data_IF_653574177167
#
_entry.id   IF_653574177167
#
_cell.length_a   1.000
_cell.length_b   1.000
_cell.length_c   1.000
_cell.angle_alpha   90.00
_cell.angle_beta   90.00
_cell.angle_gamma   90.00
#
_symmetry.space_group_name_H-M   'P 1'
#
loop_
_entity.id
_entity.type
_entity.pdbx_description
1 polymer ?
#
# COMPACT_ATOMS: atom_id res chain seq x y z
N UNK A 1 -2.37 -4.09 -26.74
CA UNK A 1 -0.95 -4.33 -26.88
C UNK A 1 -0.39 -4.50 -25.86
N UNK A 2 0.42 -5.33 -25.01
CA UNK A 2 0.83 -5.26 -24.15
C UNK A 2 1.74 -6.54 -24.16
N UNK A 3 1.92 -7.38 -25.25
CA UNK A 3 2.61 -8.54 -25.17
C UNK A 3 4.20 -8.24 -25.54
N UNK A 4 4.90 -8.44 -24.77
CA UNK A 4 6.55 -8.73 -25.01
C UNK A 4 6.84 -7.67 -23.97
N UNK A 5 6.74 -7.00 -23.18
CA UNK A 5 7.51 -6.54 -21.96
C UNK A 5 8.42 -7.57 -21.36
N UNK A 6 9.41 -7.03 -21.34
CA UNK A 6 10.66 -8.19 -20.44
C UNK A 6 10.31 -8.14 -18.91
N UNK A 7 9.75 -7.30 -18.70
CA UNK A 7 9.59 -7.00 -17.11
C UNK A 7 8.40 -7.68 -16.75
N UNK A 8 8.42 -9.72 -17.34
CA UNK A 8 7.29 -10.00 -16.29
C UNK A 8 7.61 -10.35 -14.74
N UNK A 9 8.54 -9.72 -14.67
CA UNK A 9 9.36 -10.36 -13.31
C UNK A 9 9.39 -9.28 -11.91
N UNK A 10 8.77 -8.03 -12.32
CA UNK A 10 8.28 -6.99 -11.32
C UNK A 10 7.07 -6.87 -10.91
N UNK A 11 6.65 -6.75 -10.24
CA UNK A 11 5.51 -6.20 -9.77
C UNK A 11 5.65 -4.92 -8.34
N UNK A 12 5.28 -4.12 -9.24
CA UNK A 12 4.84 -2.85 -8.13
C UNK A 12 3.16 -2.52 -7.61
N UNK A 13 3.18 -2.45 -6.32
CA UNK A 13 2.22 -2.39 -5.70
C UNK A 13 2.03 -1.47 -4.91
N UNK A 14 0.54 -0.93 -5.04
CA UNK A 14 -0.22 0.04 -4.08
C UNK A 14 -1.02 -0.39 -3.06
N UNK A 15 -1.02 -0.64 -2.05
CA UNK A 15 -1.91 -1.27 -1.04
C UNK A 15 -2.99 -0.66 -0.36
N UNK A 16 -2.36 1.07 -0.11
CA UNK A 16 -3.28 1.60 0.47
C UNK A 16 -4.67 1.96 0.02
N UNK A 17 -4.80 1.45 -1.31
CA UNK A 17 -6.23 1.69 -1.95
C UNK A 17 -7.20 0.36 -1.62
N UNK A 18 -6.39 -0.81 -1.18
CA UNK A 18 -7.09 -2.07 -1.05
C UNK A 18 -8.23 -2.47 0.41
N UNK A 19 -8.96 -2.50 0.71
CA UNK A 19 -9.76 -3.01 1.72
C UNK A 19 -8.80 -4.02 2.34
N UNK A 20 -9.02 -3.84 3.70
CA UNK A 20 -7.93 -4.87 4.75
C UNK A 20 -8.15 -6.26 4.51
N UNK A 21 -9.44 -6.51 4.60
CA UNK A 21 -10.06 -8.58 4.10
C UNK A 21 -9.53 -8.63 2.69
N UNK A 22 -9.42 -7.89 1.56
CA UNK A 22 -8.73 -7.91 0.21
C UNK A 22 -7.61 -8.00 0.37
N UNK A 23 -6.86 -7.25 1.09
CA UNK A 23 -5.42 -7.07 1.26
C UNK A 23 -4.63 -8.66 2.10
N UNK A 24 -5.55 -8.66 2.46
CA UNK A 24 -5.10 -10.22 2.99
C UNK A 24 -4.74 -11.45 2.20
N UNK A 25 -5.60 -11.49 1.36
CA UNK A 25 -5.95 -12.50 -0.38
C UNK A 25 -5.22 -11.92 -1.57
N UNK A 26 -4.75 -10.58 -1.41
CA UNK A 26 -3.91 -9.80 -2.16
C UNK A 26 -2.67 -10.74 -2.29
N UNK A 27 -1.59 -10.60 -1.51
CA UNK A 27 -0.62 -11.44 -0.96
C UNK A 27 -0.06 -12.88 -1.73
N UNK A 28 -1.57 -13.56 -1.21
CA UNK A 28 -1.91 -14.78 -2.00
C UNK A 28 -1.58 -15.18 -3.13
N UNK A 29 -2.52 -13.92 -3.76
CA UNK A 29 -1.95 -13.94 -5.48
C UNK A 29 -1.12 -13.38 -5.97
N UNK A 30 -0.02 -12.59 -5.75
CA UNK A 30 1.08 -12.27 -6.11
C UNK A 30 2.11 -13.25 -5.91
N UNK A 31 1.89 -13.14 -4.60
CA UNK A 31 3.09 -14.29 -4.41
C UNK A 31 3.21 -15.76 -4.81
N UNK A 32 1.88 -15.97 -4.96
CA UNK A 32 1.19 -17.51 -5.08
C UNK A 32 1.10 -17.79 -6.38
N UNK A 33 0.06 -16.95 -7.09
CA UNK A 33 -0.32 -17.39 -8.47
C UNK A 33 0.94 -16.20 -9.24
N UNK A 34 0.85 -15.17 -9.58
CA UNK A 34 2.06 -14.62 -10.41
C UNK A 34 3.71 -14.48 -10.45
N UNK A 35 3.66 -15.63 -9.06
CA UNK A 35 4.98 -15.86 -8.79
C UNK A 35 6.08 -14.50 -9.66
N UNK A 36 6.42 -13.65 -9.37
CA UNK A 36 7.33 -12.47 -9.89
C UNK A 36 8.69 -12.14 -9.14
N UNK A 37 9.76 -12.51 -9.49
CA UNK A 37 11.22 -12.75 -9.14
C UNK A 37 11.48 -11.72 -8.06
N UNK A 38 10.88 -10.41 -8.00
CA UNK A 38 10.63 -9.26 -7.18
C UNK A 38 9.73 -8.10 -6.90
N UNK A 39 9.09 -7.91 -6.01
CA UNK A 39 7.71 -7.50 -5.49
C UNK A 39 8.27 -6.19 -4.92
N UNK A 40 8.02 -4.65 -5.56
CA UNK A 40 7.97 -3.93 -4.91
C UNK A 40 6.86 -3.26 -4.20
N UNK A 41 6.97 -3.17 -3.05
CA UNK A 41 5.39 -2.25 -2.48
C UNK A 41 5.53 -1.31 -2.12
N UNK A 42 4.65 -0.23 -2.18
CA UNK A 42 4.98 1.40 -1.81
C UNK A 42 3.64 1.41 -0.78
N UNK A 43 3.38 2.13 -0.16
CA UNK A 43 2.48 2.93 0.83
C UNK A 43 2.56 4.37 1.39
N UNK A 44 1.90 5.04 1.61
CA UNK A 44 2.00 6.16 2.86
C UNK A 44 2.39 5.93 3.86
N UNK A 45 3.73 6.57 4.58
CA UNK A 45 3.72 6.45 5.87
C UNK A 45 2.96 7.93 6.84
N UNK A 46 2.20 6.91 7.35
CA UNK A 46 1.17 7.81 8.16
C UNK A 46 1.87 8.81 9.34
N UNK A 47 3.18 8.34 9.21
CA UNK A 47 3.89 9.37 10.73
C UNK A 47 3.91 10.24 9.82
N UNK A 48 4.14 10.64 8.97
CA UNK A 48 4.69 11.87 8.25
C UNK A 48 3.48 12.61 8.10
N UNK A 49 2.37 12.05 8.40
CA UNK A 49 0.97 13.04 8.70
C UNK A 49 0.94 14.29 9.32
N UNK A 50 2.05 14.41 10.49
CA UNK A 50 2.52 15.32 11.77
C UNK A 50 2.77 16.71 10.60
N UNK A 51 3.32 16.79 9.03
CA UNK A 51 3.43 17.91 8.79
C UNK A 51 2.42 18.30 7.82
N UNK A 52 0.95 17.59 8.18
CA UNK A 52 -0.07 18.42 7.35
C UNK A 52 -0.66 18.43 8.27
N UNK A 53 -1.22 19.92 9.02
CA UNK A 53 -1.74 20.20 9.78
C UNK A 53 -3.32 20.00 9.74
N UNK A 54 -4.00 20.17 8.44
CA UNK A 54 -5.63 19.46 7.97
C UNK A 54 -5.66 17.47 8.43
N UNK A 55 -4.37 17.15 8.20
CA UNK A 55 -4.80 15.97 8.88
C UNK A 55 -4.78 15.28 9.84
N UNK A 56 -4.96 16.67 11.11
CA UNK A 56 -5.11 16.49 12.78
C UNK A 56 -4.18 14.96 12.87
N UNK A 57 -2.98 14.91 12.45
CA UNK A 57 -2.73 13.47 12.82
C UNK A 57 -2.34 13.22 14.49
N UNK A 58 -2.58 12.11 15.19
CA UNK A 58 -2.47 11.84 16.35
C UNK A 58 -3.74 12.16 17.25
N UNK A 59 -4.48 12.56 16.68
CA UNK A 59 -5.83 12.84 16.96
C UNK A 59 -6.83 12.33 16.84
N UNK A 60 -7.99 12.05 17.97
CA UNK A 60 -9.49 11.23 17.38
C UNK A 60 -10.08 11.67 16.16
N UNK A 61 -10.00 12.86 15.57
CA UNK A 61 -10.39 13.43 14.10
C UNK A 61 -9.13 13.33 13.45
N UNK A 62 -8.49 12.93 13.32
CA UNK A 62 -7.17 12.47 12.05
C UNK A 62 -7.99 11.48 10.87
N UNK A 63 -7.41 12.25 9.84
CA UNK A 63 -7.75 11.78 8.24
C UNK A 63 -6.45 11.17 7.51
N UNK A 64 -7.07 10.76 6.35
CA UNK A 64 -5.75 10.22 5.18
C UNK A 64 -6.08 11.24 4.58
N UNK A 65 -4.29 11.26 4.09
CA UNK A 65 -3.87 11.88 2.94
C UNK A 65 -4.64 12.59 2.04
N UNK A 66 -5.51 11.39 1.33
CA UNK A 66 -6.59 11.30 0.10
C UNK A 66 -7.43 10.41 0.91
N UNK A 67 -8.92 10.70 0.37
CA UNK A 67 -10.27 10.45 1.12
C UNK A 67 -9.98 8.31 0.41
N UNK A 68 -9.56 8.69 -0.70
CA UNK A 68 -9.44 6.96 -1.24
C UNK A 68 -8.86 6.07 -0.80
N UNK A 69 -7.82 6.56 0.29
CA UNK A 69 -7.02 5.83 1.36
C UNK A 69 -7.87 4.75 1.94
N UNK A 70 -7.32 3.70 2.27
CA UNK A 70 -8.71 2.56 2.93
C UNK A 70 -7.93 2.23 4.19
N UNK A 71 -6.81 2.86 4.51
CA UNK A 71 -5.51 2.67 5.42
C UNK A 71 -4.23 3.59 5.31
N UNK A 72 -3.66 3.62 6.52
CA UNK A 72 -2.49 4.08 6.50
C UNK A 72 -1.68 4.16 7.39
N UNK A 73 -0.13 2.65 6.93
CA UNK A 73 0.66 2.26 7.79
C UNK A 73 1.39 3.27 8.58
N UNK A 74 1.92 2.97 9.57
CA UNK A 74 3.26 3.71 10.71
C UNK A 74 4.41 2.53 9.78
N UNK A 75 5.25 3.01 9.97
CA UNK A 75 6.23 2.06 9.58
C UNK A 75 6.52 0.80 10.69
N UNK A 76 5.89 0.95 11.36
CA UNK A 76 5.65 -0.35 12.32
C UNK A 76 4.94 -1.20 12.08
N UNK A 77 3.72 -0.60 11.29
CA UNK A 77 2.67 -1.23 11.07
C UNK A 77 3.35 -2.22 9.44
N UNK A 78 4.30 -1.17 8.93
CA UNK A 78 4.32 -2.25 7.41
C UNK A 78 5.18 -2.57 7.89
N UNK A 79 6.06 -3.20 8.75
CA UNK A 79 6.96 -3.98 8.79
C UNK A 79 6.72 -5.23 9.44
N UNK A 80 5.58 -5.38 9.99
CA UNK A 80 5.02 -6.80 10.14
C UNK A 80 4.19 -7.69 9.71
#
# INVERSE_FOLDING_TARGET
PWEKSPITHLAGVDIKHVYPPVLNKFFKVVLGTYKPKVVIVTTPNAEFNVYFPQLKYGTPEATFRIDDHKFEWTRSEFQK
#
